data_IF_382109436126
#
_entry.id   IF_382109436126
#
_cell.length_a   1.000
_cell.length_b   1.000
_cell.length_c   1.000
_cell.angle_alpha   90.00
_cell.angle_beta   90.00
_cell.angle_gamma   90.00
#
_symmetry.space_group_name_H-M   'P 1'
#
loop_
_entity.id
_entity.type
_entity.pdbx_description
1 polymer ?
#
# COMPACT_ATOMS: atom_id res chain seq x y z
N UNK A 1 -60.62 -15.89 27.49
CA UNK A 1 -60.19 -15.01 28.77
C UNK A 1 -58.47 -14.88 28.99
N UNK A 2 -57.92 -16.08 29.01
CA UNK A 2 -56.37 -15.70 29.30
C UNK A 2 -55.63 -15.23 28.42
N UNK A 3 -55.87 -15.20 26.83
CA UNK A 3 -54.78 -15.20 25.46
C UNK A 3 -54.96 -13.50 25.22
N UNK A 4 -56.14 -13.03 25.24
CA UNK A 4 -55.91 -11.71 24.87
C UNK A 4 -55.31 -10.53 25.42
N UNK A 5 -55.42 -10.85 27.02
CA UNK A 5 -54.42 -9.97 28.27
C UNK A 5 -52.86 -10.45 28.33
N UNK A 6 -52.62 -11.84 27.40
CA UNK A 6 -51.66 -11.61 27.36
C UNK A 6 -50.62 -10.70 26.06
N UNK A 7 -51.73 -10.79 24.78
CA UNK A 7 -51.50 -10.35 23.47
C UNK A 7 -51.38 -8.78 23.85
N UNK A 8 -52.34 -8.30 24.41
CA UNK A 8 -52.46 -6.98 25.01
C UNK A 8 -51.16 -6.50 25.71
N UNK A 9 -50.77 -7.61 26.65
CA UNK A 9 -49.11 -7.16 27.67
C UNK A 9 -48.53 -7.19 26.57
N UNK A 10 -47.72 -7.86 25.45
CA UNK A 10 -46.69 -7.87 24.43
C UNK A 10 -47.16 -7.00 23.66
N UNK A 11 -48.12 -6.04 23.31
CA UNK A 11 -48.54 -5.40 22.56
C UNK A 11 -47.90 -3.85 23.12
N UNK A 12 -47.96 -4.06 24.82
CA UNK A 12 -47.48 -2.89 25.18
C UNK A 12 -46.16 -2.84 25.35
N UNK A 13 -45.57 -3.77 26.09
CA UNK A 13 -43.99 -3.92 25.81
C UNK A 13 -43.76 -3.70 24.77
N UNK A 14 -43.58 -3.75 23.42
CA UNK A 14 -43.27 -3.54 22.55
C UNK A 14 -42.80 -2.42 21.93
N UNK A 15 -44.19 -2.13 22.35
CA UNK A 15 -44.42 -0.07 22.14
C UNK A 15 -43.60 0.40 22.89
N UNK A 16 -43.88 0.29 24.00
CA UNK A 16 -42.85 0.49 25.18
C UNK A 16 -40.83 0.67 24.75
N UNK A 17 -40.79 -0.74 24.47
CA UNK A 17 -39.59 -1.11 24.09
C UNK A 17 -39.14 -0.23 22.89
N UNK A 18 -40.07 -0.32 21.65
CA UNK A 18 -40.16 1.08 20.45
C UNK A 18 -39.83 2.44 21.12
N UNK A 19 -40.55 3.13 21.84
CA UNK A 19 -39.95 4.44 22.22
C UNK A 19 -39.39 4.89 22.84
N UNK A 20 -38.42 3.78 23.66
CA UNK A 20 -37.33 3.46 24.59
C UNK A 20 -36.23 3.70 23.63
N UNK A 21 -36.25 2.94 22.45
CA UNK A 21 -35.35 2.89 21.58
C UNK A 21 -35.05 4.04 20.53
N UNK A 22 -35.90 4.79 20.78
CA UNK A 22 -36.17 5.67 20.22
C UNK A 22 -35.50 6.93 20.82
N UNK A 23 -35.84 7.35 21.84
CA UNK A 23 -35.33 8.24 22.96
C UNK A 23 -33.58 8.23 23.33
N UNK A 24 -33.45 7.04 23.55
CA UNK A 24 -32.04 6.82 23.21
C UNK A 24 -31.45 6.86 22.04
N UNK A 25 -31.98 6.78 20.95
CA UNK A 25 -31.20 7.29 19.68
C UNK A 25 -31.10 8.83 19.39
N UNK A 26 -32.38 9.48 20.00
CA UNK A 26 -32.58 10.89 19.82
C UNK A 26 -30.96 11.50 20.94
N UNK A 27 -30.95 10.68 22.09
CA UNK A 27 -30.34 11.14 23.10
C UNK A 27 -28.78 11.10 22.47
N UNK A 28 -28.37 9.96 21.65
CA UNK A 28 -27.06 10.15 20.86
C UNK A 28 -26.81 10.59 20.22
N UNK A 29 -27.97 11.50 18.95
CA UNK A 29 -27.68 11.86 18.13
C UNK A 29 -27.39 13.56 18.63
N UNK A 30 -28.16 13.86 19.72
CA UNK A 30 -28.22 14.95 20.24
C UNK A 30 -26.58 15.44 20.94
N UNK A 31 -26.01 14.34 21.11
CA UNK A 31 -24.43 13.76 22.03
C UNK A 31 -23.63 13.88 20.56
N UNK A 32 -23.85 13.45 19.44
CA UNK A 32 -22.88 13.48 18.37
C UNK A 32 -23.14 14.87 17.90
N UNK A 33 -23.72 15.45 17.63
CA UNK A 33 -24.21 17.33 17.29
C UNK A 33 -23.39 18.17 18.35
N UNK A 34 -23.74 17.86 19.35
CA UNK A 34 -22.57 19.03 20.74
C UNK A 34 -21.25 18.09 20.14
N UNK A 35 -21.07 17.70 19.89
CA UNK A 35 -18.97 16.82 19.76
C UNK A 35 -19.09 17.78 18.52
N UNK A 36 -19.76 17.65 17.43
CA UNK A 36 -19.33 17.96 15.65
C UNK A 36 -19.56 20.01 16.31
N UNK A 37 -20.14 20.41 17.15
CA UNK A 37 -19.80 21.86 17.43
C UNK A 37 -19.22 21.81 18.32
N UNK A 38 -18.51 21.18 19.01
CA UNK A 38 -17.16 21.22 20.00
C UNK A 38 -15.90 21.10 19.19
N UNK A 39 -15.98 20.25 18.21
CA UNK A 39 -14.86 20.34 16.89
C UNK A 39 -14.54 21.79 16.43
N UNK A 40 -16.01 21.88 16.03
CA UNK A 40 -15.94 23.05 15.04
C UNK A 40 -15.76 24.31 15.41
N UNK A 41 -15.87 24.62 17.18
CA UNK A 41 -15.61 25.64 18.10
C UNK A 41 -14.07 25.42 18.23
N UNK A 42 -13.16 24.57 18.21
CA UNK A 42 -12.16 24.14 18.41
C UNK A 42 -10.87 24.51 17.27
N UNK A 43 -11.50 24.16 16.14
CA UNK A 43 -11.01 24.87 14.66
C UNK A 43 -11.08 26.33 14.51
N UNK A 44 -12.15 26.46 14.47
CA UNK A 44 -12.19 28.22 14.65
C UNK A 44 -11.52 29.05 15.38
N UNK A 45 -10.83 28.06 16.60
CA UNK A 45 -9.77 29.20 18.05
C UNK A 45 -8.71 28.72 17.53
N UNK A 46 -8.60 27.77 16.86
CA UNK A 46 -7.04 27.27 16.19
C UNK A 46 -6.99 28.73 15.05
N UNK A 47 -7.88 28.52 14.58
CA UNK A 47 -7.37 29.50 13.04
C UNK A 47 -7.73 30.81 13.63
N UNK A 48 -8.57 31.40 14.49
CA UNK A 48 -8.04 33.10 15.20
C UNK A 48 -6.44 32.88 15.96
N UNK A 49 -6.55 31.82 16.47
CA UNK A 49 -4.63 31.77 17.28
C UNK A 49 -3.98 32.06 16.09
N UNK A 50 -3.85 31.53 15.12
CA UNK A 50 -3.02 31.32 13.98
C UNK A 50 -2.88 32.60 13.41
N UNK A 51 -4.28 33.44 13.33
CA UNK A 51 -4.42 34.77 12.53
C UNK A 51 -3.62 35.55 13.66
N UNK A 52 -3.45 35.81 14.82
CA UNK A 52 -3.13 36.35 15.68
C UNK A 52 -1.34 36.46 15.63
N UNK A 53 -1.12 35.22 15.49
CA UNK A 53 0.16 34.83 15.41
C UNK A 53 0.78 35.96 13.77
N UNK A 54 0.23 35.32 13.16
CA UNK A 54 0.56 36.21 11.80
C UNK A 54 0.23 37.58 11.63
N UNK A 55 -0.64 37.87 12.52
CA UNK A 55 -0.59 39.59 12.53
C UNK A 55 0.11 40.70 14.06
N UNK A 56 1.03 39.69 14.36
CA UNK A 56 1.85 39.88 15.63
C UNK A 56 3.45 39.76 15.17
N UNK A 57 3.52 39.64 13.71
CA UNK A 57 5.04 39.25 13.29
C UNK A 57 5.33 40.54 12.53
N UNK A 58 4.65 41.60 12.53
CA UNK A 58 5.02 42.65 11.57
C UNK A 58 5.86 43.37 12.63
N UNK A 59 7.33 43.91 12.37
CA UNK A 59 7.97 44.99 13.39
C UNK A 59 7.33 46.03 12.93
N UNK A 60 7.25 47.42 13.87
CA UNK A 60 6.72 48.77 13.78
C UNK A 60 7.82 49.43 13.29
N UNK A 61 7.96 49.91 12.22
CA UNK A 61 8.48 51.34 11.91
C UNK A 61 7.78 52.55 12.03
N UNK A 62 8.28 53.51 13.31
CA UNK A 62 7.35 54.61 13.10
C UNK A 62 8.14 55.73 12.28
N UNK A 63 7.55 56.76 11.43
CA UNK A 63 7.54 58.03 11.38
C UNK A 63 6.45 58.89 11.66
N UNK A 64 6.15 59.88 12.32
CA UNK A 64 5.17 61.06 12.48
C UNK A 64 5.12 62.19 10.97
N UNK A 65 4.28 62.09 10.51
CA UNK A 65 3.78 63.77 10.01
C UNK A 65 2.54 64.10 9.89
N UNK A 66 2.26 65.26 10.03
CA UNK A 66 0.52 65.81 10.42
C UNK A 66 -0.22 66.35 9.39
N UNK A 67 -1.57 66.18 9.42
CA UNK A 67 -2.94 66.43 8.66
C UNK A 67 -3.35 67.64 8.00
N UNK A 68 -3.98 67.35 6.96
CA UNK A 68 -5.40 67.99 6.26
C UNK A 68 -5.03 68.00 4.95
N UNK A 69 -6.57 68.53 4.09
CA UNK A 69 -7.79 67.57 4.73
C UNK A 69 -8.71 67.45 3.00
N UNK A 70 -9.68 66.93 3.42
CA UNK A 70 -10.99 66.17 2.24
C UNK A 70 -11.27 67.64 1.09
N UNK A 71 -11.36 66.87 0.25
CA UNK A 71 -13.05 66.64 -0.65
C UNK A 71 -13.44 65.96 -1.47
N UNK A 72 -14.03 65.75 -2.65
CA UNK A 72 -15.62 64.67 -1.94
C UNK A 72 -16.28 63.79 -3.17
N UNK A 73 -17.03 63.36 -2.95
CA UNK A 73 -17.58 62.29 -3.59
C UNK A 73 -18.81 62.73 -4.76
N UNK A 74 -18.88 61.57 -6.02
CA UNK A 74 -19.92 61.46 -6.44
C UNK A 74 -19.42 59.90 -7.40
N UNK A 75 -20.42 59.43 -8.32
CA UNK A 75 -20.81 58.45 -8.02
C UNK A 75 -21.08 56.95 -8.95
N UNK A 76 -21.90 56.01 -9.05
CA UNK A 76 -21.42 54.72 -10.02
C UNK A 76 -21.85 54.52 -11.24
N UNK A 77 -21.22 53.98 -12.01
CA UNK A 77 -22.03 53.20 -13.63
C UNK A 77 -21.99 51.99 -13.89
N UNK A 78 -22.61 51.03 -14.03
CA UNK A 78 -22.97 49.61 -14.33
C UNK A 78 -22.45 49.03 -15.72
N UNK A 79 -22.84 48.02 -15.97
CA UNK A 79 -22.73 47.03 -17.57
C UNK A 79 -21.38 46.60 -17.84
N UNK A 80 -21.49 45.48 -18.57
CA UNK A 80 -21.95 44.07 -18.80
C UNK A 80 -21.33 43.91 -20.06
N UNK A 81 -21.09 41.80 -19.86
CA UNK A 81 -20.60 41.22 -20.96
C UNK A 81 -21.54 41.41 -22.56
N UNK A 82 -21.27 40.81 -23.46
CA UNK A 82 -20.03 39.99 -24.31
C UNK A 82 -20.50 40.40 -25.59
N UNK A 83 -19.75 39.39 -26.78
CA UNK A 83 -18.74 38.93 -26.89
C UNK A 83 -18.18 38.87 -28.26
N UNK A 84 -17.65 37.56 -28.14
CA UNK A 84 -16.81 36.54 -29.36
C UNK A 84 -16.92 37.12 -31.05
N UNK A 85 -15.43 36.88 -31.76
CA UNK A 85 -15.52 36.29 -33.45
C UNK A 85 -13.92 35.87 -33.73
N UNK A 86 -14.07 34.69 -34.50
CA UNK A 86 -13.17 34.16 -35.44
C UNK A 86 -12.54 34.62 -36.39
N UNK A 87 -11.39 34.40 -37.01
CA UNK A 87 -11.05 34.34 -38.68
C UNK A 87 -9.23 33.75 -38.53
N UNK A 88 -9.40 32.64 -39.63
CA UNK A 88 -8.36 31.95 -40.18
C UNK A 88 -6.81 32.97 -40.62
N UNK A 89 -5.82 31.82 -40.97
CA UNK A 89 -4.52 32.27 -41.32
C UNK A 89 -4.18 32.19 -43.09
N UNK A 90 -3.31 32.15 -43.68
CA UNK A 90 -2.11 31.72 -43.02
C UNK A 90 -0.54 32.67 -43.61
N UNK A 91 0.23 31.82 -44.52
CA UNK A 91 1.73 31.73 -44.00
C UNK A 91 2.84 32.11 -44.67
N UNK A 92 4.09 31.83 -43.85
CA UNK A 92 5.16 32.50 -44.54
C UNK A 92 6.53 31.41 -43.79
N UNK A 93 7.37 30.83 -44.92
CA UNK A 93 8.70 30.23 -44.53
C UNK A 93 9.71 30.85 -44.02
N UNK A 94 10.94 30.34 -43.47
CA UNK A 94 12.20 30.12 -43.82
C UNK A 94 13.45 29.60 -43.17
N UNK A 95 13.79 28.77 -43.16
CA UNK A 95 15.24 28.37 -42.97
C UNK A 95 16.00 28.44 -41.78
N UNK A 96 16.30 26.96 -41.59
CA UNK A 96 17.80 26.50 -40.77
C UNK A 96 19.06 27.15 -41.00
N UNK A 97 20.11 27.00 -40.82
CA UNK A 97 21.49 26.16 -41.24
C UNK A 97 21.85 25.65 -40.18
N UNK A 98 22.77 24.87 -40.20
CA UNK A 98 23.93 23.87 -39.67
C UNK A 98 25.45 24.05 -39.69
N UNK A 99 26.24 23.27 -38.61
CA UNK A 99 27.54 22.81 -38.82
C UNK A 99 29.02 23.61 -38.40
N UNK A 100 29.74 23.94 -37.11
CA UNK A 100 31.09 23.63 -37.26
C UNK A 100 30.85 23.07 -35.79
N UNK A 101 31.96 21.63 -35.94
CA UNK A 101 33.33 21.11 -36.16
C UNK A 101 34.37 22.35 -35.44
N UNK A 102 35.01 21.63 -34.33
CA UNK A 102 36.57 21.70 -33.88
C UNK A 102 36.54 20.77 -33.43
N UNK A 103 38.11 20.52 -33.66
CA UNK A 103 38.57 19.44 -32.91
C UNK A 103 40.37 19.55 -32.36
N UNK A 104 41.13 18.79 -31.31
CA UNK A 104 42.06 18.90 -30.83
C UNK A 104 42.35 19.48 -29.16
N UNK A 105 42.80 18.97 -28.45
CA UNK A 105 44.10 18.02 -28.33
C UNK A 105 44.28 17.56 -27.33
N UNK A 106 45.27 16.40 -26.73
CA UNK A 106 46.24 16.35 -25.59
C UNK A 106 47.28 16.24 -25.66
N UNK A 107 48.42 15.79 -24.89
CA UNK A 107 48.55 15.62 -23.24
C UNK A 107 50.04 16.55 -22.61
N UNK A 108 50.96 16.31 -21.72
CA UNK A 108 51.63 15.32 -21.28
C UNK A 108 51.00 14.57 -19.73
N UNK A 109 51.70 13.62 -19.41
CA UNK A 109 51.93 13.06 -17.80
C UNK A 109 53.22 13.50 -16.94
N UNK A 110 53.04 13.44 -15.91
CA UNK A 110 54.29 12.84 -14.70
C UNK A 110 53.45 12.25 -13.32
N UNK A 111 53.87 11.64 -12.75
CA UNK A 111 53.28 10.68 -11.28
C UNK A 111 55.10 10.80 -10.81
N UNK A 112 55.14 10.98 -9.69
CA UNK A 112 54.70 9.50 -8.88
C UNK A 112 54.35 10.08 -6.96
N UNK A 113 53.61 8.80 -6.47
CA UNK A 113 53.82 8.31 -4.99
C UNK A 113 53.20 8.82 -4.27
N UNK A 114 52.46 7.91 -3.48
CA UNK A 114 52.07 7.27 -1.69
C UNK A 114 51.53 6.21 -1.72
N UNK A 115 51.86 5.13 -1.46
CA UNK A 115 51.33 4.42 -0.64
C UNK A 115 49.53 3.69 -0.69
N UNK A 116 49.49 2.46 -0.52
CA UNK A 116 48.56 1.31 -0.73
C UNK A 116 47.72 0.89 1.00
N UNK A 117 46.87 0.43 0.89
CA UNK A 117 45.84 -0.61 1.26
C UNK A 117 44.79 -1.55 0.00
N UNK A 118 44.22 -2.75 0.27
CA UNK A 118 44.50 -3.29 -0.45
C UNK A 118 42.60 -3.39 -1.46
N UNK A 119 43.00 -3.25 -2.33
CA UNK A 119 41.95 -3.41 -3.48
C UNK A 119 41.09 -4.58 -3.53
N UNK A 120 39.68 -5.22 -3.71
CA UNK A 120 38.24 -6.04 -3.89
C UNK A 120 37.42 -5.56 -4.00
N UNK A 121 37.14 -4.04 -4.71
CA UNK A 121 35.91 -3.77 -4.56
C UNK A 121 35.79 -3.34 -5.83
N UNK A 122 36.64 -3.33 -6.78
CA UNK A 122 36.52 -3.12 -8.64
C UNK A 122 36.41 -3.76 -9.69
N UNK A 123 36.04 -4.89 -9.56
CA UNK A 123 35.94 -5.59 -11.04
C UNK A 123 34.56 -5.97 -11.55
N UNK A 124 33.38 -5.68 -10.91
CA UNK A 124 31.55 -5.22 -11.36
C UNK A 124 30.91 -4.41 -11.82
N UNK A 125 31.67 -3.10 -12.93
CA UNK A 125 30.57 -2.68 -13.48
C UNK A 125 31.49 -2.34 -14.99
N UNK A 126 31.65 -3.15 -15.96
CA UNK A 126 31.32 -2.32 -17.52
C UNK A 126 30.57 -3.71 -18.09
N UNK A 127 30.22 -4.24 -18.72
CA UNK A 127 29.20 -3.72 -20.16
C UNK A 127 28.35 -4.30 -20.32
N UNK A 128 27.27 -4.19 -20.97
CA UNK A 128 26.27 -4.55 -21.98
C UNK A 128 24.53 -4.74 -21.07
N UNK A 129 23.92 -3.31 -21.51
CA UNK A 129 22.88 -3.37 -21.78
C UNK A 129 22.08 -4.37 -22.76
N UNK A 130 22.27 -5.43 -22.53
CA UNK A 130 21.54 -6.81 -23.67
C UNK A 130 20.96 -8.05 -22.63
N UNK A 131 20.69 -8.15 -21.41
CA UNK A 131 20.98 -8.93 -20.25
C UNK A 131 19.39 -9.06 -19.49
N UNK A 132 18.41 -7.87 -19.45
CA UNK A 132 17.59 -7.85 -18.68
C UNK A 132 16.61 -8.58 -19.05
N UNK A 133 15.94 -8.98 -20.54
CA UNK A 133 14.70 -9.94 -21.01
C UNK A 133 15.12 -11.10 -20.65
N UNK A 134 16.48 -12.02 -21.01
CA UNK A 134 17.00 -13.49 -20.25
C UNK A 134 16.30 -13.78 -18.43
N UNK A 135 17.00 -12.68 -17.94
CA UNK A 135 16.66 -13.05 -16.36
C UNK A 135 15.08 -12.26 -15.70
N UNK A 136 14.49 -11.88 -16.54
CA UNK A 136 12.92 -11.76 -16.54
C UNK A 136 12.32 -13.04 -16.78
N UNK A 137 12.78 -13.73 -17.98
CA UNK A 137 11.95 -14.68 -18.63
C UNK A 137 12.40 -16.34 -17.41
N UNK A 138 13.34 -16.32 -17.12
CA UNK A 138 13.90 -17.07 -16.27
C UNK A 138 13.03 -17.22 -14.61
N UNK A 139 13.04 -15.93 -14.49
CA UNK A 139 12.40 -15.90 -12.67
C UNK A 139 11.00 -16.41 -13.60
N UNK A 140 10.23 -15.74 -14.54
CA UNK A 140 8.97 -15.94 -15.09
C UNK A 140 8.61 -17.46 -14.65
N UNK A 141 9.36 -18.24 -15.52
CA UNK A 141 9.80 -19.50 -15.10
C UNK A 141 9.72 -20.66 -14.11
N UNK A 142 10.12 -19.63 -13.42
CA UNK A 142 10.10 -20.04 -11.73
C UNK A 142 9.17 -20.06 -11.41
N UNK A 143 8.28 -18.56 -11.50
CA UNK A 143 6.94 -18.33 -10.93
C UNK A 143 5.43 -19.18 -10.95
N UNK A 144 5.94 -19.74 -12.80
CA UNK A 144 5.17 -20.79 -13.53
C UNK A 144 5.11 -22.33 -12.82
N UNK A 145 6.65 -22.51 -12.20
CA UNK A 145 6.12 -23.72 -11.60
C UNK A 145 6.05 -23.84 -10.22
N UNK A 146 6.06 -23.07 -9.37
CA UNK A 146 5.09 -22.62 -8.13
C UNK A 146 3.51 -22.42 -8.00
N UNK A 147 2.95 -22.45 -9.03
CA UNK A 147 1.37 -22.38 -9.43
C UNK A 147 1.17 -24.13 -9.18
N UNK A 148 0.05 -24.49 -7.92
CA UNK A 148 0.09 -25.91 -7.97
C UNK A 148 -1.26 -26.23 -9.26
N UNK A 149 -0.75 -27.41 -9.33
CA UNK A 149 -1.92 -28.30 -10.51
C UNK A 149 -3.35 -27.95 -9.77
N UNK A 150 -4.27 -28.02 -10.95
CA UNK A 150 -5.76 -28.51 -10.50
C UNK A 150 -5.88 -29.93 -10.14
N UNK A 151 -5.71 -30.65 -8.95
CA UNK A 151 -6.00 -32.38 -9.45
C UNK A 151 -7.64 -32.39 -8.43
N UNK A 152 -7.65 -33.60 -8.50
CA UNK A 152 -9.25 -34.16 -7.51
C UNK A 152 -8.35 -35.12 -6.43
N UNK A 153 -7.27 -35.16 -6.54
CA UNK A 153 -6.68 -35.53 -5.39
C UNK A 153 -6.51 -34.53 -4.19
N UNK A 154 -6.47 -33.37 -4.16
CA UNK A 154 -6.41 -32.68 -3.29
C UNK A 154 -7.82 -32.29 -2.43
N UNK A 155 -7.90 -31.41 -1.22
CA UNK A 155 -8.99 -31.37 -0.20
C UNK A 155 -8.63 -29.28 -0.11
N UNK A 156 -9.60 -29.40 0.52
CA UNK A 156 -9.76 -27.60 0.27
C UNK A 156 -8.96 -27.42 1.83
N UNK A 157 -8.63 -26.75 1.52
CA UNK A 157 -7.03 -25.43 1.87
C UNK A 157 -6.15 -25.81 1.83
N UNK A 158 -5.46 -26.73 1.25
CA UNK A 158 -4.02 -27.59 0.53
C UNK A 158 -3.46 -26.40 -0.09
N UNK A 159 -4.53 -25.59 -0.74
CA UNK A 159 -3.95 -25.15 -2.01
C UNK A 159 -3.96 -23.41 -1.42
N UNK A 160 -3.66 -22.93 -0.55
CA UNK A 160 -3.81 -21.72 0.92
C UNK A 160 -4.28 -21.47 1.50
N UNK A 161 -4.12 -21.57 3.07
CA UNK A 161 -5.24 -20.40 4.04
C UNK A 161 -4.73 -19.06 4.08
N UNK A 162 -5.09 -18.58 3.81
CA UNK A 162 -4.51 -17.26 3.79
C UNK A 162 -5.15 -16.21 5.00
N UNK A 163 -4.70 -15.82 5.68
CA UNK A 163 -4.68 -14.57 7.18
C UNK A 163 -4.72 -13.30 6.68
N UNK A 164 -5.36 -12.11 7.00
CA UNK A 164 -5.44 -10.90 6.87
C UNK A 164 -5.50 -10.46 8.33
N UNK A 165 -4.36 -9.65 8.48
CA UNK A 165 -4.33 -9.12 9.86
C UNK A 165 -4.33 -7.41 9.49
N UNK A 166 -5.99 -6.75 9.80
CA UNK A 166 -6.34 -5.58 9.17
C UNK A 166 -7.63 -5.29 9.30
N UNK A 167 -8.30 -4.26 8.96
CA UNK A 167 -9.78 -3.29 9.18
C UNK A 167 -9.48 -2.89 10.07
N UNK A 168 -9.41 -1.74 10.64
CA UNK A 168 -10.11 -1.18 11.62
C UNK A 168 -11.30 -0.24 11.24
N UNK A 169 -11.89 0.85 11.75
CA UNK A 169 -13.29 1.53 11.75
C UNK A 169 -13.43 1.83 10.68
N UNK A 170 -12.43 2.44 10.30
CA UNK A 170 -12.46 3.86 8.84
C UNK A 170 -11.87 3.29 7.75
N UNK A 171 -11.15 1.73 7.69
CA UNK A 171 -10.44 1.49 6.38
C UNK A 171 -11.14 -0.66 6.48
N UNK A 172 -12.59 -0.67 5.79
CA UNK A 172 -12.78 -1.85 5.47
C UNK A 172 -12.87 -2.53 4.05
N UNK A 173 -11.73 -1.93 3.33
CA UNK A 173 -12.21 -1.77 1.90
C UNK A 173 -10.46 -2.10 1.71
N UNK A 174 -9.60 -2.15 1.91
CA UNK A 174 -8.20 -2.41 2.23
C UNK A 174 -8.13 -4.00 2.63
N UNK A 175 -8.78 -4.29 4.04
CA UNK A 175 -9.02 -6.08 4.15
C UNK A 175 -9.54 -6.74 2.90
N UNK A 176 -10.65 -6.00 2.53
CA UNK A 176 -11.17 -7.28 1.59
C UNK A 176 -10.72 -7.28 0.05
N UNK A 177 -10.01 -6.13 -0.43
CA UNK A 177 -9.48 -6.39 -1.16
C UNK A 177 -8.19 -7.41 -1.66
N UNK A 178 -7.32 -7.20 0.18
CA UNK A 178 -6.44 -8.42 -0.20
C UNK A 178 -6.97 -9.79 0.35
N UNK A 179 -8.15 -9.96 0.94
CA UNK A 179 -8.72 -11.32 1.32
C UNK A 179 -9.27 -11.47 0.11
N UNK A 180 -9.98 -10.88 -0.86
CA UNK A 180 -10.75 -11.80 -2.24
C UNK A 180 -9.56 -11.53 -3.66
N UNK A 181 -8.28 -11.23 -3.32
CA UNK A 181 -7.18 -11.16 -4.10
C UNK A 181 -6.94 -12.56 -3.99
N UNK A 182 -6.69 -13.05 -3.29
CA UNK A 182 -5.58 -13.98 -2.08
C UNK A 182 -6.74 -15.68 -2.67
N UNK A 183 -7.87 -15.04 -2.61
CA UNK A 183 -9.42 -16.26 -3.18
C UNK A 183 -9.02 -16.44 -4.80
N UNK A 184 -9.13 -14.99 -5.22
CA UNK A 184 -9.00 -14.76 -6.70
C UNK A 184 -7.78 -15.06 -7.65
N UNK A 185 -6.87 -15.41 -6.80
CA UNK A 185 -5.89 -16.05 -7.22
C UNK A 185 -5.41 -17.38 -7.42
N UNK A 186 -6.40 -18.17 -6.17
CA UNK A 186 -6.64 -19.58 -6.27
C UNK A 186 -6.27 -20.28 -4.56
N UNK A 187 -5.73 -19.26 -3.86
CA UNK A 187 -6.24 -19.51 -2.46
C UNK A 187 -7.47 -20.27 -2.29
N UNK A 188 -7.06 -21.40 -1.69
CA UNK A 188 -8.64 -21.85 -0.83
C UNK A 188 -9.59 -21.33 -0.10
N UNK A 189 -8.91 -20.82 1.11
CA UNK A 189 -9.74 -19.99 2.21
C UNK A 189 -8.58 -18.62 2.70
N UNK A 190 -9.85 -17.68 2.77
CA UNK A 190 -9.32 -16.47 3.15
C UNK A 190 -10.06 -15.81 4.33
N UNK A 191 -9.07 -15.21 5.27
CA UNK A 191 -9.42 -15.46 6.65
C UNK A 191 -9.15 -13.84 6.90
N UNK A 192 -10.43 -13.25 7.45
CA UNK A 192 -9.59 -11.72 7.74
C UNK A 192 -9.70 -11.08 9.14
N UNK A 193 -8.87 -10.73 10.18
CA UNK A 193 -9.06 -10.27 11.36
C UNK A 193 -9.12 -8.86 11.22
N UNK A 194 -10.15 -8.56 11.78
CA UNK A 194 -10.33 -7.20 12.02
C UNK A 194 -11.07 -6.88 13.17
N UNK A 195 -10.73 -5.84 13.13
CA UNK A 195 -11.70 -4.98 14.72
C UNK A 195 -13.31 -5.50 14.31
N UNK A 196 -13.96 -5.61 15.68
CA UNK A 196 -15.76 -5.35 15.65
C UNK A 196 -16.32 -4.57 15.04
N UNK A 197 -16.13 -3.23 14.86
CA UNK A 197 -16.81 -2.98 13.85
C UNK A 197 -16.33 -2.60 12.35
N UNK A 198 -15.58 -3.22 11.57
CA UNK A 198 -15.10 -3.69 10.43
C UNK A 198 -15.67 -4.64 9.81
N UNK A 199 -16.38 -5.86 10.91
CA UNK A 199 -16.28 -7.02 9.99
C UNK A 199 -18.06 -7.21 9.73
N UNK A 200 -18.97 -6.56 10.41
CA UNK A 200 -20.15 -6.18 9.02
C UNK A 200 -20.38 -5.93 8.13
N UNK A 201 -19.48 -4.70 7.48
CA UNK A 201 -19.13 -4.49 6.22
C UNK A 201 -18.41 -4.85 5.51
N UNK A 202 -16.85 -5.78 6.16
CA UNK A 202 -16.53 -6.84 5.46
C UNK A 202 -17.29 -7.89 5.20
N UNK A 203 -17.85 -8.54 5.99
CA UNK A 203 -18.93 -9.68 5.21
C UNK A 203 -19.95 -9.20 4.45
N UNK A 204 -20.69 -8.16 4.51
CA UNK A 204 -21.48 -7.57 3.62
C UNK A 204 -20.82 -7.33 2.06
N UNK A 205 -19.41 -7.29 1.96
CA UNK A 205 -18.52 -7.05 0.45
C UNK A 205 -18.55 -8.67 -0.43
N UNK A 206 -18.88 -10.00 0.86
CA UNK A 206 -18.14 -11.57 -0.05
C UNK A 206 -18.73 -12.20 0.81
N UNK A 207 -19.56 -13.37 0.56
CA UNK A 207 -19.99 -14.35 1.48
C UNK A 207 -18.90 -14.98 1.80
N UNK A 208 -17.56 -15.44 0.88
CA UNK A 208 -16.76 -16.35 0.34
C UNK A 208 -15.82 -16.06 1.84
N UNK A 209 -15.70 -15.00 2.52
CA UNK A 209 -14.57 -14.33 3.49
C UNK A 209 -14.92 -14.92 4.74
N UNK A 210 -14.30 -15.59 5.39
CA UNK A 210 -14.27 -15.86 6.81
C UNK A 210 -13.88 -14.85 7.99
N UNK A 211 -14.38 -14.12 8.27
CA UNK A 211 -14.09 -12.68 9.19
C UNK A 211 -14.18 -12.67 10.71
N UNK A 212 -13.15 -12.87 11.26
CA UNK A 212 -13.25 -13.29 12.54
C UNK A 212 -12.97 -11.21 13.09
N UNK A 213 -14.00 -11.14 13.97
CA UNK A 213 -14.19 -9.50 14.77
C UNK A 213 -13.35 -10.04 15.74
N UNK A 214 -12.30 -10.57 16.32
CA UNK A 214 -11.09 -10.12 17.04
C UNK A 214 -10.03 -9.09 17.61
N UNK A 215 -9.83 -8.56 17.05
CA UNK A 215 -8.42 -7.70 16.43
C UNK A 215 -8.32 -6.62 17.72
N UNK A 216 -9.48 -5.91 18.42
CA UNK A 216 -9.50 -5.25 19.08
C UNK A 216 -10.00 -6.01 20.62
N UNK A 217 -10.35 -7.42 20.60
CA UNK A 217 -10.46 -7.69 21.52
C UNK A 217 -9.25 -7.74 22.76
N UNK A 218 -9.56 -7.33 23.97
CA UNK A 218 -8.55 -7.72 25.25
C UNK A 218 -7.66 -9.19 25.31
N UNK A 219 -8.06 -10.30 24.17
CA UNK A 219 -8.05 -11.66 23.95
C UNK A 219 -7.74 -11.28 22.65
N UNK A 220 -7.05 -10.98 21.73
CA UNK A 220 -7.31 -10.51 20.56
C UNK A 220 -6.43 -11.92 19.89
N UNK A 221 -4.69 -11.72 21.00
CA UNK A 221 -3.41 -12.46 19.89
C UNK A 221 -3.96 -13.94 20.25
N UNK A 222 -4.43 -14.50 21.39
CA UNK A 222 -4.90 -15.76 22.03
C UNK A 222 -6.17 -16.29 20.82
N UNK A 223 -6.91 -15.45 20.76
CA UNK A 223 -7.99 -16.07 19.66
C UNK A 223 -7.63 -16.33 17.91
N UNK A 224 -6.54 -15.28 17.69
CA UNK A 224 -6.07 -15.17 16.43
C UNK A 224 -4.98 -16.22 16.52
N UNK A 225 -4.39 -16.79 17.76
CA UNK A 225 -3.30 -17.48 17.67
C UNK A 225 -4.10 -18.85 17.37
N UNK A 226 -5.06 -19.32 17.78
CA UNK A 226 -5.84 -20.64 17.40
C UNK A 226 -6.20 -21.09 16.41
N UNK A 227 -5.79 -20.03 15.04
CA UNK A 227 -5.80 -20.20 14.04
C UNK A 227 -4.97 -20.03 12.68
N UNK A 228 -3.71 -19.65 13.90
CA UNK A 228 -2.09 -19.83 13.01
C UNK A 228 -1.55 -20.98 12.36
N UNK A 229 -2.16 -22.07 13.52
CA UNK A 229 -1.70 -23.29 12.98
C UNK A 229 -2.46 -23.98 11.96
N UNK A 230 -3.03 -23.31 11.10
CA UNK A 230 -4.49 -23.57 10.01
C UNK A 230 -3.64 -22.75 8.78
N UNK A 231 -2.96 -21.64 9.24
CA UNK A 231 -2.95 -20.46 8.14
C UNK A 231 -1.74 -21.28 7.80
N UNK A 232 -1.28 -20.84 6.12
CA UNK A 232 -0.19 -21.32 4.99
C UNK A 232 0.25 -19.92 4.95
N UNK A 233 -0.44 -18.63 5.36
CA UNK A 233 0.59 -17.58 4.90
C UNK A 233 -0.34 -16.31 5.65
N UNK A 234 0.29 -15.65 5.79
CA UNK A 234 0.27 -14.08 6.85
C UNK A 234 -0.13 -13.19 5.80
N UNK A 235 -0.77 -11.95 5.55
CA UNK A 235 -0.92 -10.32 5.70
C UNK A 235 -0.91 -9.74 6.39
N UNK A 236 -0.31 -8.62 6.94
CA UNK A 236 -0.36 -7.80 8.24
C UNK A 236 -0.03 -6.67 7.40
N UNK A 237 -1.46 -5.48 7.89
CA UNK A 237 -1.59 -4.17 7.52
C UNK A 237 -2.81 -3.38 7.05
N UNK A 238 -2.96 -4.29 5.46
CA UNK A 238 -4.35 -3.58 5.20
C UNK A 238 -5.59 -3.10 5.96
N UNK A 239 -5.29 -1.82 5.76
CA UNK A 239 -6.54 -1.46 7.03
C UNK A 239 -6.08 -1.43 8.47
N UNK A 240 -5.22 -1.67 9.05
CA UNK A 240 -4.67 -1.65 10.41
C UNK A 240 -4.85 -0.69 11.33
N UNK A 241 -4.56 0.34 10.73
CA UNK A 241 -5.03 1.51 11.50
C UNK A 241 -3.53 1.81 11.94
N UNK A 242 -3.50 2.99 13.22
CA UNK A 242 -2.45 3.53 13.84
C UNK A 242 -2.21 3.68 15.48
N UNK A 243 -3.51 2.68 15.34
CA UNK A 243 -4.00 2.63 17.24
C UNK A 243 -3.21 1.69 17.99
N UNK A 244 -2.43 2.55 19.24
CA UNK A 244 -1.24 1.67 19.50
C UNK A 244 -1.66 0.08 20.08
N UNK A 245 -2.90 -0.18 20.69
CA UNK A 245 -3.02 -1.28 20.69
C UNK A 245 -3.36 -2.24 19.86
N UNK A 246 -3.71 -1.43 18.40
CA UNK A 246 -4.02 -2.32 16.85
C UNK A 246 -2.53 -2.94 16.57
N UNK A 247 -2.06 -1.65 17.03
CA UNK A 247 -0.15 -1.98 16.58
C UNK A 247 0.52 -3.24 17.18
N UNK A 248 0.00 -3.33 18.81
CA UNK A 248 0.81 -4.48 19.60
C UNK A 248 -0.37 -5.24 19.40
N UNK A 249 -1.35 -5.84 19.07
CA UNK A 249 -1.81 -6.92 18.76
C UNK A 249 -1.42 -7.42 17.17
N UNK A 250 -0.82 -6.91 16.33
CA UNK A 250 -0.23 -7.06 15.13
C UNK A 250 1.34 -7.77 15.14
N UNK A 251 1.72 -6.76 16.02
CA UNK A 251 3.61 -6.87 16.55
C UNK A 251 3.48 -8.57 17.05
N UNK A 252 2.80 -8.72 17.97
CA UNK A 252 2.68 -9.97 18.31
C UNK A 252 2.33 -11.01 17.61
N UNK A 253 1.15 -10.74 16.66
CA UNK A 253 0.86 -11.80 15.92
C UNK A 253 2.15 -12.27 15.12
N UNK A 254 2.50 -11.15 14.41
CA UNK A 254 3.83 -11.24 13.55
C UNK A 254 4.54 -12.30 14.44
N UNK A 255 5.34 -11.83 15.90
CA UNK A 255 5.86 -12.75 16.34
C UNK A 255 5.40 -14.12 16.95
N UNK A 256 4.34 -14.57 16.79
CA UNK A 256 3.41 -15.39 16.88
C UNK A 256 3.95 -16.44 15.46
N UNK A 257 3.51 -16.19 14.56
CA UNK A 257 3.48 -16.48 12.84
C UNK A 257 5.29 -16.68 12.64
N UNK A 258 6.40 -16.15 12.92
CA UNK A 258 7.53 -16.31 12.89
C UNK A 258 7.74 -17.93 13.65
N UNK A 259 7.20 -17.65 14.88
CA UNK A 259 7.84 -18.91 15.65
C UNK A 259 7.27 -20.36 15.22
N UNK A 260 6.10 -20.44 13.99
CA UNK A 260 5.79 -21.22 13.35
C UNK A 260 6.63 -21.27 11.78
N UNK A 261 7.18 -20.73 11.44
CA UNK A 261 7.39 -20.38 10.17
C UNK A 261 6.34 -20.40 9.22
N UNK A 262 5.33 -19.31 9.36
CA UNK A 262 4.52 -18.99 8.21
C UNK A 262 5.13 -18.01 7.68
N UNK A 263 5.09 -17.81 6.22
CA UNK A 263 5.04 -16.81 5.50
C UNK A 263 4.49 -15.51 5.56
N UNK A 264 5.14 -14.18 5.68
CA UNK A 264 4.12 -12.93 6.06
C UNK A 264 4.35 -11.74 5.31
N UNK A 265 3.58 -11.40 4.72
CA UNK A 265 3.84 -10.17 3.95
C UNK A 265 3.39 -9.15 4.39
N UNK A 266 3.95 -7.86 4.58
CA UNK A 266 3.88 -6.55 5.28
C UNK A 266 3.53 -5.29 4.12
N UNK A 267 2.08 -4.74 4.67
CA UNK A 267 1.86 -3.85 3.67
C UNK A 267 1.38 -2.68 4.57
N UNK A 268 1.37 -1.35 4.04
CA UNK A 268 0.94 -0.07 4.16
C UNK A 268 1.18 0.10 6.22
N UNK A 269 -0.01 -0.08 6.95
CA UNK A 269 0.35 -0.09 7.96
C UNK A 269 0.67 -0.76 9.13
N UNK A 270 1.34 -1.78 8.38
CA UNK A 270 1.95 -2.97 8.79
C UNK A 270 3.42 -2.39 9.01
N UNK A 271 3.81 -1.73 7.54
CA UNK A 271 4.94 -1.02 7.15
C UNK A 271 5.81 0.35 8.35
N UNK A 272 4.36 0.77 8.67
CA UNK A 272 4.58 1.90 10.15
C UNK A 272 4.92 1.24 11.06
N UNK A 273 4.43 0.15 11.36
CA UNK A 273 4.71 -0.74 12.78
C UNK A 273 6.37 -1.30 12.83
N UNK A 274 6.53 -1.79 11.50
CA UNK A 274 7.87 -2.42 10.97
C UNK A 274 9.65 -0.51 11.36
N UNK A 275 8.87 0.57 11.04
CA UNK A 275 9.64 1.40 10.76
C UNK A 275 9.90 1.89 12.51
N UNK A 276 9.02 1.54 13.23
CA UNK A 276 8.69 1.62 14.53
C UNK A 276 10.23 0.71 15.19
N UNK A 277 9.92 -0.20 14.76
CA UNK A 277 10.18 -1.45 15.62
C UNK A 277 10.59 -3.00 14.51
N UNK A 278 11.55 -2.50 13.92
CA UNK A 278 12.63 -3.64 12.87
C UNK A 278 12.22 -4.98 12.88
N UNK A 279 12.65 -5.50 14.53
CA UNK A 279 12.67 -6.56 14.95
C UNK A 279 12.06 -7.01 15.02
N UNK A 280 10.85 -6.54 14.80
CA UNK A 280 9.17 -7.85 14.58
C UNK A 280 9.58 -8.31 13.41
N UNK A 281 10.05 -8.21 12.77
CA UNK A 281 10.48 -9.14 11.45
C UNK A 281 11.81 -8.88 10.56
N UNK A 282 12.59 -8.28 10.89
CA UNK A 282 14.21 -8.53 11.06
C UNK A 282 14.73 -10.20 11.05
N UNK A 283 15.61 -10.42 9.93
CA UNK A 283 16.08 -11.08 9.48
C UNK A 283 15.10 -12.22 9.77
N UNK A 284 14.05 -12.46 9.47
CA UNK A 284 13.00 -13.39 8.89
C UNK A 284 12.75 -13.65 7.44
N UNK A 285 13.65 -14.85 6.92
CA UNK A 285 13.58 -15.01 5.62
C UNK A 285 12.24 -15.49 4.54
N UNK A 286 11.35 -15.88 5.13
CA UNK A 286 9.95 -16.06 4.88
C UNK A 286 9.07 -14.58 4.90
N UNK A 287 10.01 -13.55 5.13
CA UNK A 287 8.95 -12.29 5.58
C UNK A 287 9.02 -11.67 4.32
N UNK A 288 8.26 -10.31 3.43
CA UNK A 288 7.81 -9.98 2.20
C UNK A 288 7.93 -8.35 2.97
N UNK A 289 8.28 -7.11 2.99
CA UNK A 289 7.89 -5.90 3.44
C UNK A 289 7.57 -5.10 1.40
N UNK A 290 6.43 -4.83 0.94
CA UNK A 290 6.21 -4.11 0.27
C UNK A 290 5.78 -2.21 0.05
N UNK A 291 6.80 -1.89 0.51
CA UNK A 291 6.80 -0.75 0.54
C UNK A 291 6.39 0.13 -0.72
N UNK A 292 5.89 1.32 -0.64
CA UNK A 292 5.52 2.32 -1.36
C UNK A 292 7.06 3.46 -1.09
N UNK A 293 7.18 4.39 -2.50
CA UNK A 293 8.21 5.11 -2.04
C UNK A 293 8.36 5.84 -0.70
N UNK A 294 7.41 6.61 -0.06
CA UNK A 294 7.27 7.37 0.94
C UNK A 294 7.34 6.02 2.10
N UNK A 295 6.72 5.24 2.35
CA UNK A 295 7.19 3.86 3.33
C UNK A 295 8.51 3.42 3.08
N UNK A 296 9.11 3.26 1.64
CA UNK A 296 10.30 2.94 1.49
C UNK A 296 11.64 4.21 2.28
N UNK A 297 11.43 5.33 2.09
CA UNK A 297 11.96 6.12 2.70
C UNK A 297 12.06 6.23 3.85
N UNK A 298 10.82 6.44 4.51
CA UNK A 298 10.64 6.40 6.15
C UNK A 298 11.27 5.26 6.55
N UNK A 299 11.17 3.95 6.09
CA UNK A 299 11.94 3.07 6.68
C UNK A 299 13.51 3.19 6.42
N UNK A 300 13.86 3.33 5.46
CA UNK A 300 15.07 3.44 5.10
C UNK A 300 15.99 4.52 6.34
N UNK A 301 15.36 5.87 6.45
CA UNK A 301 15.62 6.89 7.22
C UNK A 301 15.89 6.50 8.52
N UNK A 302 14.80 5.26 9.23
CA UNK A 302 14.64 4.77 10.60
C UNK A 302 15.81 3.78 10.23
N UNK A 303 16.13 2.94 9.28
CA UNK A 303 17.25 2.04 9.97
C UNK A 303 18.86 2.31 9.70
N UNK A 304 18.68 3.35 8.74
CA UNK A 304 19.97 3.82 8.18
C UNK A 304 20.51 5.21 9.09
N UNK A 305 19.67 6.16 9.82
CA UNK A 305 19.91 7.15 10.27
C UNK A 305 20.58 8.09 9.48
N UNK A 306 20.38 8.14 8.04
CA UNK A 306 20.83 8.90 7.15
C UNK A 306 19.55 8.70 6.58
N UNK A 307 19.57 10.21 5.15
CA UNK A 307 18.81 10.43 4.21
C UNK A 307 18.68 9.93 3.02
N UNK A 308 18.01 8.64 2.33
CA UNK A 308 17.82 8.34 1.53
C UNK A 308 18.51 8.60 0.22
N UNK A 309 19.51 8.04 -0.58
CA UNK A 309 20.12 8.92 -1.74
C UNK A 309 18.66 8.09 -2.98
N UNK A 310 17.95 9.41 -3.53
CA UNK A 310 17.20 9.29 -4.67
C UNK A 310 17.32 8.63 -5.71
N UNK A 311 18.75 8.99 -6.08
CA UNK A 311 19.10 8.61 -7.61
C UNK A 311 19.71 7.38 -7.68
N UNK A 312 19.69 6.46 -7.14
CA UNK A 312 20.04 5.36 -7.06
C UNK A 312 19.13 4.10 -6.05
N UNK A 313 17.98 4.04 -6.78
CA UNK A 313 17.07 3.27 -5.66
C UNK A 313 17.31 1.42 -6.07
N UNK A 314 17.89 1.07 -6.91
CA UNK A 314 18.52 -0.35 -7.25
C UNK A 314 19.48 -0.76 -5.73
N UNK A 315 20.68 0.51 -5.90
CA UNK A 315 21.38 0.33 -4.58
C UNK A 315 21.05 0.61 -2.73
N UNK A 316 19.10 1.16 -2.80
CA UNK A 316 19.32 1.35 -1.54
C UNK A 316 18.29 0.79 -1.37
N UNK A 317 17.27 -0.30 -2.18
CA UNK A 317 16.35 -1.44 -2.19
C UNK A 317 17.53 -2.42 -1.58
N UNK A 318 18.59 -2.75 -2.00
CA UNK A 318 19.70 -3.90 -1.88
C UNK A 318 20.13 -3.60 -0.28
N UNK A 319 20.74 -2.21 0.18
CA UNK A 319 20.95 -1.73 1.39
C UNK A 319 20.26 -2.13 2.61
N UNK A 320 19.00 -1.80 2.04
CA UNK A 320 17.85 -1.85 2.86
C UNK A 320 17.57 -3.46 3.33
N UNK A 321 17.19 -4.03 2.21
CA UNK A 321 17.10 -5.28 2.65
C UNK A 321 18.00 -6.31 3.45
N UNK A 322 19.29 -5.62 3.06
CA UNK A 322 20.58 -6.28 3.98
C UNK A 322 20.88 -5.36 5.32
N UNK A 323 20.39 -4.99 5.65
CA UNK A 323 20.11 -3.77 7.10
C UNK A 323 19.00 -4.75 7.45
N UNK A 324 17.98 -4.92 6.77
CA UNK A 324 16.65 -5.61 7.13
C UNK A 324 17.12 -7.50 7.49
N UNK A 325 18.08 -7.82 7.51
CA UNK A 325 18.48 -9.20 7.97
C UNK A 325 17.90 -10.21 6.62
N UNK A 326 18.56 -9.70 5.17
CA UNK A 326 18.45 -10.19 4.10
C UNK A 326 16.67 -10.18 3.82
N UNK A 327 16.06 -9.55 4.47
CA UNK A 327 14.55 -9.94 4.34
C UNK A 327 13.85 -9.18 3.16
N UNK A 328 12.88 -9.85 1.59
CA UNK A 328 12.94 -9.49 0.83
C UNK A 328 12.14 -8.06 0.78
N UNK A 329 12.72 -7.18 -0.42
CA UNK A 329 11.83 -6.08 -0.07
C UNK A 329 11.05 -5.49 -1.64
N UNK A 330 10.14 -4.87 -1.48
CA UNK A 330 9.65 -4.96 -3.18
C UNK A 330 9.32 -3.53 -2.76
N UNK A 331 10.11 -2.68 -3.44
CA UNK A 331 9.79 -0.90 -3.63
C UNK A 331 8.52 -0.86 -4.40
N UNK A 332 7.57 -0.45 -4.20
CA UNK A 332 6.77 -0.21 -5.90
C UNK A 332 7.43 0.70 -6.39
N UNK A 333 6.71 0.88 -7.86
CA UNK A 333 7.41 2.16 -9.03
C UNK A 333 6.84 2.28 -9.74
N UNK A 334 7.42 2.84 -10.51
CA UNK A 334 7.00 2.26 -12.57
C UNK A 334 7.48 0.99 -12.80
N UNK A 335 8.56 0.85 -12.00
CA UNK A 335 9.03 -0.69 -12.36
C UNK A 335 9.13 -1.13 -10.56
N UNK A 336 8.78 -2.03 -10.52
CA UNK A 336 9.10 -2.60 -8.95
C UNK A 336 10.36 -3.54 -8.79
N UNK A 337 11.18 -2.68 -7.99
CA UNK A 337 12.41 -3.41 -7.26
C UNK A 337 12.44 -4.79 -6.53
N UNK A 338 12.55 -5.65 -6.55
CA UNK A 338 12.28 -6.51 -5.72
C UNK A 338 13.99 -7.26 -5.21
N UNK A 339 14.20 -7.03 -4.28
CA UNK A 339 15.62 -7.60 -3.88
C UNK A 339 15.16 -8.13 -2.40
N UNK A 340 16.36 -9.25 -2.45
CA UNK A 340 16.99 -10.15 -0.92
C UNK A 340 18.10 -9.56 -0.44
N UNK A 341 18.67 -8.47 -0.42
CA UNK A 341 19.87 -7.99 0.21
C UNK A 341 20.94 -8.84 -0.60
N UNK A 342 20.94 -9.69 -1.60
CA UNK A 342 22.08 -10.01 -2.77
C UNK A 342 21.78 -9.53 -4.24
N UNK A 343 20.90 -9.29 -4.54
CA UNK A 343 20.29 -9.20 -6.10
C UNK A 343 19.07 -8.39 -6.32
N UNK A 344 19.02 -7.26 -6.70
CA UNK A 344 17.91 -6.50 -7.55
C UNK A 344 16.86 -7.08 -8.82
N UNK A 345 15.81 -7.52 -8.91
CA UNK A 345 15.40 -7.85 -9.76
C UNK A 345 13.90 -6.70 -9.63
N UNK A 346 13.68 -6.46 -11.41
CA UNK A 346 13.09 -5.34 -11.80
C UNK A 346 11.53 -5.61 -12.33
N UNK A 347 10.93 -5.46 -12.18
CA UNK A 347 9.35 -6.13 -12.42
C UNK A 347 8.67 -5.18 -13.61
N UNK A 348 9.33 -5.40 -14.64
CA UNK A 348 8.83 -4.00 -16.00
C UNK A 348 7.62 -4.34 -16.40
N UNK A 349 6.51 -5.43 -15.99
CA UNK A 349 5.44 -5.58 -16.77
C UNK A 349 4.92 -5.07 -16.74
N UNK A 350 3.93 -4.19 -18.07
CA UNK A 350 3.59 -3.33 -18.56
C UNK A 350 2.07 -2.98 -18.01
N UNK A 351 1.77 -1.97 -16.68
CA UNK A 351 0.99 -1.36 -15.93
C UNK A 351 -0.18 -0.47 -16.82
N UNK A 352 -1.10 0.60 -16.44
CA UNK A 352 -1.12 1.98 -17.03
C UNK A 352 -0.97 2.57 -15.61
N UNK A 353 -1.04 4.14 -15.94
CA UNK A 353 -0.56 5.33 -15.43
C UNK A 353 -2.02 5.53 -14.44
N UNK A 354 -2.63 4.78 -14.60
CA UNK A 354 -4.74 5.06 -13.77
C UNK A 354 -3.81 4.07 -11.79
N UNK A 355 -3.99 5.06 -10.63
CA UNK A 355 -3.82 4.62 -9.43
C UNK A 355 -4.71 4.55 -8.77
N UNK A 356 -5.34 3.26 -8.69
CA UNK A 356 -6.51 3.16 -7.81
C UNK A 356 -6.30 2.73 -6.22
N UNK A 357 -6.40 3.28 -5.19
CA UNK A 357 -6.33 3.12 -3.82
C UNK A 357 -5.81 1.83 -3.59
N UNK A 358 -6.44 0.72 -3.47
CA UNK A 358 -6.64 -0.76 -3.14
C UNK A 358 -5.67 -1.62 -4.27
N UNK A 359 -4.89 -1.14 -4.82
CA UNK A 359 -3.57 -1.37 -5.83
C UNK A 359 -2.78 -2.53 -4.83
N UNK A 360 -2.52 -1.66 -3.75
CA UNK A 360 -1.50 -2.40 -2.69
C UNK A 360 -2.32 -3.45 -1.96
N UNK A 361 -3.14 -3.62 -1.88
CA UNK A 361 -3.91 -4.71 -1.26
C UNK A 361 -4.18 -5.77 -1.83
N UNK A 362 -4.48 -5.41 -3.51
CA UNK A 362 -4.93 -6.30 -4.54
C UNK A 362 -3.08 -7.46 -4.46
N UNK A 363 -1.79 -6.56 -4.53
CA UNK A 363 -0.63 -7.27 -4.75
C UNK A 363 -0.68 -7.89 -3.54
N UNK A 364 -0.45 -7.72 -2.08
CA UNK A 364 0.21 -8.03 -0.89
C UNK A 364 -1.17 -9.15 -0.34
N UNK A 365 -2.49 -9.13 -0.79
CA UNK A 365 -3.14 -10.58 -1.02
C UNK A 365 -2.38 -11.60 -1.74
N UNK A 366 -2.50 -11.14 -3.72
CA UNK A 366 -2.35 -12.47 -4.11
C UNK A 366 -0.71 -13.06 -3.60
N UNK A 367 0.31 -11.72 -3.09
CA UNK A 367 1.53 -12.26 -2.45
C UNK A 367 1.57 -13.12 -1.20
N UNK A 368 0.42 -13.51 -0.50
CA UNK A 368 0.28 -14.41 0.00
C UNK A 368 0.35 -15.31 0.07
N UNK A 369 -0.75 -15.75 -0.94
CA UNK A 369 -1.08 -17.17 -1.64
C UNK A 369 0.41 -17.28 -2.52
N UNK A 370 0.71 -16.83 -2.64
CA UNK A 370 2.17 -16.98 -3.88
C UNK A 370 3.50 -17.07 -3.17
N UNK A 371 3.32 -16.64 -1.95
CA UNK A 371 4.64 -16.88 -0.96
C UNK A 371 4.54 -18.69 -0.47
N UNK A 372 3.38 -19.01 -0.11
CA UNK A 372 2.89 -20.13 0.47
C UNK A 372 3.09 -21.12 -0.65
N UNK A 373 2.87 -21.22 -2.16
CA UNK A 373 3.31 -22.24 -3.04
C UNK A 373 4.66 -21.64 -3.20
N UNK A 374 5.17 -20.54 -2.94
CA UNK A 374 6.69 -20.83 -3.47
C UNK A 374 7.48 -21.21 -2.51
N UNK A 375 7.35 -21.26 -0.94
CA UNK A 375 7.53 -21.95 0.03
C UNK A 375 7.41 -23.35 0.37
N UNK A 376 6.70 -23.77 -0.27
CA UNK A 376 5.80 -24.95 -0.73
C UNK A 376 6.69 -25.95 -1.70
N UNK A 377 7.07 -25.17 -3.03
CA UNK A 377 7.70 -25.94 -4.07
C UNK A 377 9.20 -25.65 -3.78
N UNK A 378 9.59 -24.62 -3.18
CA UNK A 378 11.28 -24.72 -2.53
C UNK A 378 11.54 -25.93 -1.66
N UNK A 379 10.58 -26.56 -0.52
CA UNK A 379 10.62 -27.40 0.25
C UNK A 379 10.46 -28.68 -0.50
N UNK A 380 10.08 -28.48 -1.08
CA UNK A 380 9.82 -30.29 -2.89
C UNK A 380 10.70 -30.01 -3.54
N UNK A 381 11.91 -28.83 -3.50
CA UNK A 381 12.93 -29.12 -4.70
C UNK A 381 12.74 -28.97 -5.98
N UNK A 382 11.57 -28.09 -6.30
CA UNK A 382 11.38 -27.69 -7.28
C UNK A 382 12.04 -26.12 -8.01
N UNK A 383 12.07 -25.82 -6.89
CA UNK A 383 12.68 -24.67 -6.98
C UNK A 383 13.73 -24.71 -6.04
N UNK A 384 15.17 -24.29 -6.89
CA UNK A 384 16.32 -24.36 -6.51
C UNK A 384 17.58 -23.18 -6.82
N UNK A 385 18.03 -22.76 -5.94
CA UNK A 385 18.96 -21.49 -5.98
C UNK A 385 18.57 -20.09 -6.18
N UNK A 386 17.44 -19.96 -5.69
CA UNK A 386 16.82 -18.79 -5.88
C UNK A 386 15.55 -18.56 -4.49
N UNK A 387 15.68 -17.46 -3.75
CA UNK A 387 15.17 -17.31 -2.55
C UNK A 387 13.36 -17.36 -2.85
N UNK A 388 12.41 -18.12 -2.57
CA UNK A 388 11.18 -18.48 -2.62
C UNK A 388 10.18 -17.18 -2.83
N UNK A 389 10.78 -16.26 -1.42
CA UNK A 389 9.86 -15.04 -1.55
C UNK A 389 10.21 -13.96 -2.66
N UNK A 390 11.23 -13.81 -3.24
CA UNK A 390 11.87 -13.46 -4.69
C UNK A 390 10.46 -13.67 -5.66
N UNK A 391 10.89 -15.19 -5.58
CA UNK A 391 9.75 -15.60 -6.76
C UNK A 391 8.29 -15.26 -6.56
N UNK A 392 8.17 -15.37 -5.51
CA UNK A 392 6.60 -14.82 -4.84
C UNK A 392 6.42 -13.36 -5.11
N UNK A 393 7.14 -12.74 -4.97
CA UNK A 393 6.68 -11.22 -4.82
C UNK A 393 7.00 -10.77 -6.66
N UNK A 394 8.20 -11.49 -7.27
CA UNK A 394 7.86 -11.31 -8.70
C UNK A 394 6.56 -11.28 -9.36
N UNK A 395 6.03 -12.58 -8.90
CA UNK A 395 4.69 -13.18 -9.70
C UNK A 395 3.52 -12.10 -9.11
N UNK A 396 3.22 -11.59 -8.35
CA UNK A 396 2.58 -10.92 -7.90
C UNK A 396 2.58 -9.59 -8.36
N UNK A 397 3.51 -8.70 -8.50
CA UNK A 397 4.16 -8.12 -8.87
C UNK A 397 2.95 -8.12 -10.30
N UNK A 398 4.10 -8.64 -11.51
CA UNK A 398 3.87 -8.98 -12.54
C UNK A 398 2.37 -9.36 -12.95
N UNK A 399 1.48 -10.16 -12.01
CA UNK A 399 -0.13 -10.24 -11.74
C UNK A 399 -0.57 -8.98 -11.81
N UNK A 400 -0.04 -7.93 -11.08
CA UNK A 400 -1.19 -6.63 -10.38
C UNK A 400 -1.17 -5.67 -11.19
N UNK A 401 0.26 -5.88 -11.79
CA UNK A 401 0.49 -4.95 -13.27
C UNK A 401 -0.56 -5.16 -14.13
N UNK A 402 -0.41 -6.67 -14.50
CA UNK A 402 -1.20 -6.99 -15.49
C UNK A 402 -2.61 -7.28 -15.62
N UNK A 403 -3.11 -7.47 -14.69
CA UNK A 403 -4.71 -6.76 -14.13
C UNK A 403 -4.42 -5.24 -14.39
N UNK A 404 -3.93 -4.48 -13.16
CA UNK A 404 -3.66 -3.11 -13.90
C UNK A 404 -4.06 -2.87 -15.50
N UNK A 405 -3.14 -2.87 -16.16
CA UNK A 405 -3.07 -2.98 -17.53
C UNK A 405 -4.69 -3.26 -18.51
N UNK A 406 -5.32 -4.33 -18.22
CA UNK A 406 -6.44 -4.54 -18.46
C UNK A 406 -7.60 -3.99 -17.74
N UNK A 407 -7.44 -3.88 -16.95
CA UNK A 407 -8.81 -3.18 -16.49
C UNK A 407 -8.90 -1.75 -17.11
N UNK A 408 -7.14 -1.29 -16.59
CA UNK A 408 -7.07 0.08 -17.40
C UNK A 408 -7.79 -0.10 -18.83
N UNK A 409 -7.62 -0.94 -20.09
CA UNK A 409 -7.54 -0.96 -21.35
C UNK A 409 -9.21 -1.27 -21.66
N UNK A 410 -10.10 -1.42 -20.62
CA UNK A 410 -11.29 -1.61 -20.07
C UNK A 410 -12.52 -0.22 -19.85
N UNK A 411 -11.67 0.36 -18.56
CA UNK A 411 -12.53 1.24 -18.45
C UNK A 411 -11.60 2.50 -18.20
N UNK A 412 -10.25 3.19 -18.75
CA UNK A 412 -9.65 4.49 -19.04
C UNK A 412 -9.88 4.70 -17.50
N UNK A 413 -10.26 5.64 -17.76
CA UNK A 413 -10.11 7.26 -16.58
C UNK A 413 -10.87 6.57 -15.32
N UNK A 414 -11.78 5.89 -15.39
CA UNK A 414 -12.46 5.17 -14.15
C UNK A 414 -12.41 3.69 -13.96
N UNK A 415 -11.18 3.15 -14.44
CA UNK A 415 -10.72 2.14 -13.62
C UNK A 415 -10.52 2.33 -11.80
N UNK A 416 -11.48 1.63 -11.21
CA UNK A 416 -11.04 1.19 -9.42
C UNK A 416 -10.45 -0.13 -9.15
N UNK A 417 -10.33 -0.09 -8.01
CA UNK A 417 -9.52 -1.79 -7.43
C UNK A 417 -10.57 -2.83 -7.37
N UNK A 418 -11.96 -2.73 -7.70
CA UNK A 418 -12.76 -3.81 -8.23
C UNK A 418 -12.69 -4.31 -9.50
N UNK A 419 -12.73 -3.49 -10.31
CA UNK A 419 -12.39 -3.72 -11.60
C UNK A 419 -11.10 -4.66 -12.03
N UNK A 420 -10.07 -3.73 -11.53
CA UNK A 420 -9.06 -5.03 -11.34
C UNK A 420 -8.67 -6.07 -11.08
N UNK A 421 -9.67 -6.63 -9.96
CA UNK A 421 -10.05 -7.63 -9.24
C UNK A 421 -11.01 -8.65 -10.36
N UNK A 422 -11.90 -7.83 -11.22
CA UNK A 422 -12.11 -8.98 -12.29
C UNK A 422 -11.03 -9.39 -13.22
N UNK A 423 -10.09 -8.60 -13.23
CA UNK A 423 -9.23 -8.90 -13.94
C UNK A 423 -8.15 -10.01 -13.52
N UNK A 424 -7.65 -10.65 -12.19
CA UNK A 424 -7.07 -11.57 -11.58
C UNK A 424 -7.05 -12.76 -12.29
N UNK A 425 -8.31 -13.43 -13.02
CA UNK A 425 -8.23 -14.93 -13.47
C UNK A 425 -7.98 -14.83 -15.04
N UNK A 426 -8.30 -14.02 -15.96
CA UNK A 426 -7.76 -13.28 -17.17
C UNK A 426 -6.09 -13.08 -16.66
N UNK A 427 -5.74 -12.63 -15.94
CA UNK A 427 -4.37 -12.22 -16.02
C UNK A 427 -3.44 -13.21 -15.36
N UNK A 428 -3.89 -13.96 -14.49
CA UNK A 428 -3.34 -15.08 -14.03
C UNK A 428 -3.14 -16.47 -15.05
N UNK A 429 -4.18 -16.62 -16.13
CA UNK A 429 -4.20 -17.58 -17.00
C UNK A 429 -3.40 -16.84 -18.25
N UNK A 430 -3.04 -15.66 -18.30
CA UNK A 430 -2.41 -15.15 -19.50
C UNK A 430 -0.86 -15.21 -18.70
N UNK A 431 -0.79 -15.21 -17.69
CA UNK A 431 0.78 -15.05 -17.12
C UNK A 431 1.50 -16.37 -16.94
N UNK A 432 0.90 -17.27 -16.19
CA UNK A 432 1.32 -18.16 -15.92
C UNK A 432 0.61 -20.00 -16.10
N UNK A 433 -0.35 -19.65 -16.85
CA UNK A 433 -0.89 -20.62 -17.37
C UNK A 433 -0.60 -20.96 -18.94
N UNK A 434 -0.31 -20.05 -19.61
CA UNK A 434 -0.32 -20.12 -21.28
C UNK A 434 1.25 -20.79 -21.18
#
# INVERSE_FOLDING_TARGET
FPMEKLMEQFLEQSAQAEENFYRVEEQRLQAEDRRREAEHARELHMLQMLAQVFSSGRPSSSSSSTPKPSPPARPPVISSTPPSQHTRGPPGHLKRPASQTDSFSQPPSTDPQALALPSVLERYYSLGSSSLGGMDDDIVSLVKSIVPPLTSKKHKGQDGRIGIIGGCKDYTGAPYFAAISALKVGGDLSHVFCTKDAATVIKSYSPELIVHPVLDSPNAVEEIEKWLPRLHGLVVGPGLGREDFLLKTAKEVIERSRARDIPIVIDADGLWLVTHQPAVIQGYQKGILTPNFMEFTRLFEALHHEPMNSSDHQRSVMQLSAAMGNLTLVLKGEQDLISDGSKVYSCSVEGSGRRCGGQGDLLCGSMGVMAHWAHAASTAGLIRGMNPSVVAAFGACSLTRQCNNQAFQRHGRSTTTSDMIQEIGPAFRKLFES
#
